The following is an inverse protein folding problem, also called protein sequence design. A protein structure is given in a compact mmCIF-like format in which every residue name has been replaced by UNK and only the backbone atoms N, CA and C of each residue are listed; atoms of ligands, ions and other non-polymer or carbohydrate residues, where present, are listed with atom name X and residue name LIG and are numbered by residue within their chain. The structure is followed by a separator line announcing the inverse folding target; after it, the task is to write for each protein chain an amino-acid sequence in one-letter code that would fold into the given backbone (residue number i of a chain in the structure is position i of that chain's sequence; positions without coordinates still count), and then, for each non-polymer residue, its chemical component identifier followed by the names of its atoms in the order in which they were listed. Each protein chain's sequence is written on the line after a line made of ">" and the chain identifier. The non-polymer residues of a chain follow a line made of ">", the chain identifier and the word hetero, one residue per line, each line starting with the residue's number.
data_IF_726671306713
#
_entry.id   IF_726671306713
#
_cell.length_a   1.000
_cell.length_b   1.000
_cell.length_c   1.000
_cell.angle_alpha   90.00
_cell.angle_beta   90.00
_cell.angle_gamma   90.00
#
_symmetry.space_group_name_H-M   'P 1'
#
loop_
_entity.id
_entity.type
_entity.pdbx_description
1 polymer ?
#
# COMPACT_ATOMS: atom_id res chain seq x y z
N UNK A 1 37.74 3.47 -2.33
CA UNK A 1 37.69 4.61 -2.65
C UNK A 1 36.81 5.16 -3.75
N UNK A 2 35.66 5.57 -3.50
CA UNK A 2 34.64 6.07 -3.62
C UNK A 2 35.55 6.56 -5.33
N UNK A 3 35.00 6.53 -6.60
CA UNK A 3 35.70 7.14 -7.42
C UNK A 3 36.00 8.74 -7.65
N UNK A 4 36.86 9.10 -8.04
CA UNK A 4 37.08 10.52 -7.62
C UNK A 4 36.16 11.17 -8.70
N UNK A 5 35.80 10.57 -10.00
CA UNK A 5 34.67 11.36 -10.69
C UNK A 5 33.33 11.50 -10.07
N UNK A 6 33.15 10.00 -8.90
CA UNK A 6 31.56 10.38 -8.27
C UNK A 6 31.67 11.39 -7.09
N UNK A 7 33.08 11.94 -6.36
CA UNK A 7 33.40 13.06 -5.72
C UNK A 7 33.28 14.21 -6.04
N UNK A 8 33.74 14.52 -7.43
CA UNK A 8 33.60 15.75 -8.20
C UNK A 8 32.53 16.14 -8.52
N UNK A 9 31.46 15.55 -8.68
CA UNK A 9 30.26 15.40 -9.34
C UNK A 9 29.23 15.59 -8.18
N UNK A 10 29.34 15.34 -7.30
CA UNK A 10 28.75 15.75 -5.72
C UNK A 10 28.98 16.56 -5.27
N UNK A 11 30.36 17.24 -5.22
CA UNK A 11 31.63 18.36 -4.30
C UNK A 11 31.08 19.35 -5.03
N UNK A 12 30.46 19.53 -6.39
CA UNK A 12 30.24 21.00 -6.62
C UNK A 12 30.72 21.51 -7.99
N UNK A 13 30.23 20.38 -8.91
CA UNK A 13 30.76 20.62 -10.28
C UNK A 13 29.81 21.81 -10.44
N UNK A 14 29.87 22.51 -11.73
CA UNK A 14 29.32 24.08 -12.12
C UNK A 14 27.87 23.98 -11.96
N UNK A 15 26.85 22.88 -12.56
CA UNK A 15 25.76 22.78 -12.30
C UNK A 15 24.88 21.76 -11.16
N UNK A 16 25.85 22.03 -9.98
CA UNK A 16 25.18 21.12 -8.88
C UNK A 16 24.26 21.68 -8.62
N UNK A 17 24.17 22.30 -8.57
CA UNK A 17 23.04 23.66 -7.87
C UNK A 17 21.49 22.96 -8.52
N UNK A 18 22.01 22.98 -9.74
CA UNK A 18 20.57 23.26 -10.71
C UNK A 18 19.89 21.70 -10.58
N UNK A 19 20.92 20.80 -10.71
CA UNK A 19 20.65 19.18 -10.59
C UNK A 19 19.80 19.22 -9.24
N UNK A 20 20.42 19.68 -8.12
CA UNK A 20 19.60 18.81 -7.05
C UNK A 20 18.61 20.04 -6.87
N UNK A 21 18.13 21.17 -7.39
CA UNK A 21 16.72 22.00 -7.68
C UNK A 21 15.51 21.18 -8.82
N UNK A 22 16.47 20.26 -9.31
CA UNK A 22 16.01 19.28 -10.38
C UNK A 22 15.63 18.07 -10.17
N UNK A 23 16.27 17.62 -8.96
CA UNK A 23 16.08 16.22 -8.41
C UNK A 23 15.07 16.78 -7.40
N UNK A 24 15.20 17.19 -6.21
CA UNK A 24 13.85 17.83 -5.43
C UNK A 24 12.71 17.91 -6.31
N UNK A 25 12.59 18.79 -7.14
CA UNK A 25 11.08 18.81 -8.23
C UNK A 25 10.28 17.43 -9.13
N UNK A 26 11.73 17.04 -9.01
CA UNK A 26 11.26 15.42 -10.27
C UNK A 26 10.98 14.54 -8.13
N UNK A 27 11.07 14.50 -7.46
CA UNK A 27 11.10 13.81 -6.36
C UNK A 27 9.51 14.09 -5.73
N UNK A 28 9.30 15.19 -5.95
CA UNK A 28 7.90 16.07 -5.32
C UNK A 28 7.00 15.31 -6.30
N UNK A 29 7.59 15.75 -7.92
CA UNK A 29 6.55 15.29 -8.64
C UNK A 29 6.08 13.87 -8.63
N UNK A 30 6.99 12.81 -8.27
CA UNK A 30 7.02 11.40 -8.30
C UNK A 30 6.52 10.93 -6.98
N UNK A 31 6.76 12.00 -5.77
CA UNK A 31 5.99 11.36 -4.76
C UNK A 31 4.35 11.87 -4.85
N UNK A 32 4.07 13.17 -5.32
CA UNK A 32 2.58 13.25 -5.28
C UNK A 32 1.77 12.26 -6.71
N UNK A 33 2.58 12.08 -7.49
CA UNK A 33 1.72 10.67 -8.35
C UNK A 33 1.64 9.75 -7.53
N UNK A 34 2.69 9.37 -7.00
CA UNK A 34 2.50 7.86 -6.17
C UNK A 34 1.16 8.12 -5.11
N UNK A 35 1.04 9.24 -4.06
CA UNK A 35 0.21 8.96 -3.32
C UNK A 35 -1.17 8.99 -3.88
N UNK A 36 -1.06 9.89 -4.62
CA UNK A 36 -2.57 9.87 -5.80
C UNK A 36 -2.93 8.20 -6.67
N UNK A 37 -2.06 8.03 -7.03
CA UNK A 37 -1.64 6.60 -7.45
C UNK A 37 -2.71 5.55 -6.36
N UNK A 38 -2.14 5.44 -5.16
CA UNK A 38 -2.14 5.01 -3.85
C UNK A 38 -3.40 5.21 -4.05
N UNK A 39 -3.93 6.49 -3.23
CA UNK A 39 -5.41 6.57 -3.19
C UNK A 39 -6.62 6.63 -4.21
N UNK A 40 -6.09 6.01 -5.40
CA UNK A 40 -6.81 6.14 -6.54
C UNK A 40 -7.67 4.80 -6.64
N UNK A 41 -6.21 4.05 -5.81
CA UNK A 41 -6.80 1.90 -6.16
C UNK A 41 -8.39 2.52 -5.21
N UNK A 42 -9.44 1.86 -6.03
CA UNK A 42 -10.69 1.36 -5.43
C UNK A 42 -10.51 0.32 -4.71
N UNK A 43 -11.02 0.74 -3.36
CA UNK A 43 -11.23 -0.16 -2.04
C UNK A 43 -12.33 -1.55 -2.10
N UNK A 44 -12.24 -1.33 -3.44
CA UNK A 44 -13.38 -2.37 -3.88
C UNK A 44 -13.26 -3.78 -3.30
N UNK A 45 -12.29 -4.41 -2.65
CA UNK A 45 -12.29 -5.54 -1.80
C UNK A 45 -12.62 -5.66 -0.66
N UNK A 46 -14.06 -4.57 -0.01
CA UNK A 46 -14.69 -4.95 1.12
C UNK A 46 -16.44 -4.80 0.46
N UNK A 47 -16.50 -4.26 -0.71
CA UNK A 47 -17.94 -3.93 -1.08
C UNK A 47 -18.49 -5.46 -1.23
N UNK A 48 -17.84 -6.35 -1.56
CA UNK A 48 -18.35 -7.78 -2.17
C UNK A 48 -18.28 -8.33 -0.69
N UNK A 49 -17.33 -8.05 0.19
CA UNK A 49 -17.17 -9.08 1.98
C UNK A 49 -18.73 -8.28 2.90
N UNK A 50 -18.85 -6.77 2.43
CA UNK A 50 -19.63 -5.66 3.21
C UNK A 50 -21.06 -6.51 2.87
N UNK A 51 -21.45 -6.49 1.99
CA UNK A 51 -23.17 -7.35 1.09
C UNK A 51 -23.17 -8.87 1.53
N UNK A 52 -21.71 -9.75 2.21
CA UNK A 52 -22.06 -11.03 2.92
C UNK A 52 -22.78 -10.90 3.76
N UNK A 53 -24.22 -11.55 3.95
CA UNK A 53 -25.34 -11.26 5.06
C UNK A 53 -24.42 -11.91 6.20
N UNK A 54 -24.38 -11.66 7.48
CA UNK A 54 -24.05 -11.89 8.84
C UNK A 54 -24.31 -13.16 8.65
N UNK A 55 -23.30 -13.65 8.79
CA UNK A 55 -23.69 -15.37 9.10
C UNK A 55 -24.44 -15.34 9.97
N UNK A 56 -26.32 -15.43 10.30
CA UNK A 56 -26.82 -15.80 11.16
C UNK A 56 -26.11 -17.17 11.56
N UNK A 57 -25.73 -17.00 13.25
CA UNK A 57 -25.56 -18.03 13.86
C UNK A 57 -26.75 -19.45 14.53
N UNK A 58 -26.91 -19.78 12.76
CA UNK A 58 -28.36 -20.61 12.94
C UNK A 58 -28.55 -21.60 12.08
N UNK A 59 -27.59 -22.51 11.97
CA UNK A 59 -28.53 -24.00 11.89
C UNK A 59 -27.29 -25.11 11.89
N UNK A 60 -26.54 -25.34 13.44
CA UNK A 60 -25.76 -26.77 13.74
C UNK A 60 -27.39 -27.41 13.58
N UNK A 61 -27.81 -28.36 12.60
CA UNK A 61 -28.91 -29.51 12.61
C UNK A 61 -27.73 -30.82 12.84
N UNK A 62 -28.66 -31.44 13.39
CA UNK A 62 -28.42 -32.75 13.63
C UNK A 62 -26.78 -33.30 14.37
N UNK A 63 -27.53 -33.67 15.45
CA UNK A 63 -27.31 -35.05 15.91
C UNK A 63 -27.63 -36.02 16.94
N UNK A 64 -28.56 -37.09 16.72
CA UNK A 64 -29.04 -37.66 17.18
C UNK A 64 -28.08 -38.39 18.28
N UNK A 65 -27.99 -38.49 20.19
CA UNK A 65 -27.74 -39.17 20.29
C UNK A 65 -27.93 -39.35 21.43
N UNK A 66 -28.66 -40.51 22.09
CA UNK A 66 -29.15 -40.71 23.85
C UNK A 66 -29.63 -40.45 24.70
N UNK A 67 -30.93 -40.79 25.11
CA UNK A 67 -31.26 -41.36 26.57
C UNK A 67 -31.18 -40.14 27.15
N UNK A 68 -32.68 -39.40 27.27
CA UNK A 68 -33.42 -39.28 28.85
C UNK A 68 -34.78 -38.66 28.97
N UNK A 69 -35.59 -40.05 29.31
CA UNK A 69 -36.48 -39.58 30.44
C UNK A 69 -37.71 -40.43 30.12
N UNK A 70 -38.01 -40.90 31.12
CA UNK A 70 -38.75 -41.63 31.85
C UNK A 70 -39.97 -41.36 31.79
#
# INVERSE_FOLDING_TARGET
>A
MIPQSFKDIVAGGEYSGLFQTLAMILFILVFMALVWYVISRPKKYYQEEQNIPLEDEKQEENTDIGLTKL
#
